data_IF_299438009691
#
_entry.id   IF_299438009691
#
_cell.length_a   1.000
_cell.length_b   1.000
_cell.length_c   1.000
_cell.angle_alpha   90.00
_cell.angle_beta   90.00
_cell.angle_gamma   90.00
#
_symmetry.space_group_name_H-M   'P 1'
#
loop_
_entity.id
_entity.type
_entity.pdbx_description
1 polymer ?
#
# COMPACT_ATOMS: atom_id res chain seq x y z
N UNK A 1 4.60 4.63 -3.59
CA UNK A 1 3.76 5.97 -4.35
C UNK A 1 3.45 7.31 -3.41
N UNK A 2 3.63 8.20 -3.57
CA UNK A 2 3.91 9.22 -2.22
C UNK A 2 2.57 9.71 -2.10
N UNK A 3 2.42 10.05 -1.42
CA UNK A 3 0.84 10.83 -1.04
C UNK A 3 1.47 12.22 -0.34
N UNK A 4 0.76 13.01 -1.48
CA UNK A 4 0.68 15.24 -1.35
C UNK A 4 -0.04 15.12 -0.17
N UNK A 5 0.03 15.34 1.03
CA UNK A 5 -1.13 16.10 1.86
C UNK A 5 -1.16 17.04 2.07
N UNK A 6 -0.21 18.18 1.57
CA UNK A 6 -0.47 19.37 1.14
C UNK A 6 0.56 20.29 0.15
N UNK A 7 0.46 21.20 -0.35
CA UNK A 7 0.91 22.04 -1.73
C UNK A 7 0.65 23.49 -1.23
N UNK A 8 1.88 24.34 -0.70
CA UNK A 8 2.18 25.27 -0.51
C UNK A 8 0.72 25.34 1.08
N UNK A 9 -0.07 26.45 1.11
CA UNK A 9 -1.32 26.71 2.09
C UNK A 9 -2.35 25.79 1.92
N UNK A 10 -2.62 24.64 0.48
CA UNK A 10 -3.23 24.19 0.39
C UNK A 10 -3.26 22.66 1.12
N UNK A 11 -4.46 22.40 1.71
CA UNK A 11 -4.24 21.05 2.50
C UNK A 11 -5.69 20.42 2.30
N UNK A 12 -6.87 19.95 1.30
CA UNK A 12 -7.87 20.03 1.36
C UNK A 12 -8.32 18.99 0.05
N UNK A 13 -8.47 19.21 -0.64
CA UNK A 13 -9.19 18.07 -2.00
C UNK A 13 -7.98 17.51 -2.65
N UNK A 14 -7.83 16.61 -3.61
CA UNK A 14 -7.55 16.47 -4.29
C UNK A 14 -7.17 17.25 -5.77
N UNK A 15 -8.59 17.95 -5.89
CA UNK A 15 -8.23 18.82 -6.90
C UNK A 15 -7.89 20.44 -6.38
N UNK A 16 -8.25 20.76 -5.26
CA UNK A 16 -7.31 21.67 -5.09
C UNK A 16 -6.08 21.98 -4.98
N UNK A 17 -5.19 20.88 -4.23
CA UNK A 17 -4.07 20.58 -4.49
C UNK A 17 -3.41 20.51 -6.06
N UNK A 18 -4.21 19.71 -6.98
CA UNK A 18 -3.80 20.01 -8.38
C UNK A 18 -3.94 21.04 -8.58
N UNK A 19 -4.83 22.08 -8.35
CA UNK A 19 -5.31 23.44 -9.03
C UNK A 19 -3.87 24.27 -8.76
N UNK A 20 -3.64 23.86 -7.43
CA UNK A 20 -2.45 25.03 -6.80
C UNK A 20 -0.61 24.49 -7.34
N UNK A 21 -0.84 22.99 -7.80
CA UNK A 21 0.32 22.73 -8.60
C UNK A 21 0.34 23.50 -9.48
N UNK A 22 -0.57 23.56 -10.48
CA UNK A 22 -0.83 24.30 -11.64
C UNK A 22 -0.45 25.66 -12.01
N UNK A 23 -1.07 26.47 -11.00
CA UNK A 23 -1.25 27.76 -10.76
C UNK A 23 0.29 28.20 -10.18
N UNK A 24 1.17 27.63 -9.57
CA UNK A 24 2.58 28.04 -8.47
C UNK A 24 3.60 27.87 -9.18
N UNK A 25 4.49 28.36 -9.06
CA UNK A 25 5.70 28.38 -9.75
C UNK A 25 7.15 28.13 -8.91
N UNK A 26 6.28 28.67 -7.62
CA UNK A 26 7.37 27.60 -6.52
C UNK A 26 6.22 26.82 -5.56
N UNK A 27 6.77 25.43 -5.13
CA UNK A 27 6.05 24.55 -4.26
C UNK A 27 6.54 24.39 -3.31
N UNK A 28 6.00 24.10 -1.36
CA UNK A 28 6.33 23.43 -1.03
C UNK A 28 5.23 22.60 -0.74
N UNK A 29 5.76 21.62 -0.61
CA UNK A 29 4.98 20.21 -0.12
C UNK A 29 5.39 19.47 0.88
N UNK A 30 3.82 19.07 1.62
CA UNK A 30 4.55 18.13 2.37
C UNK A 30 3.85 16.79 2.13
N UNK A 31 4.60 15.50 1.86
CA UNK A 31 4.44 14.65 1.87
C UNK A 31 4.35 13.22 2.80
N UNK A 32 3.44 12.25 2.75
CA UNK A 32 3.18 11.27 3.29
C UNK A 32 3.95 10.14 2.31
N UNK A 33 5.16 9.61 2.98
CA UNK A 33 5.78 8.60 2.20
C UNK A 33 5.24 6.67 2.63
N UNK A 34 5.30 5.85 2.10
CA UNK A 34 4.82 4.81 2.59
C UNK A 34 5.75 4.55 2.99
N UNK A 35 5.66 3.37 4.52
CA UNK A 35 6.66 2.24 5.17
C UNK A 35 6.53 1.37 4.40
N UNK A 36 7.52 1.01 3.78
CA UNK A 36 7.98 -0.59 3.72
C UNK A 36 8.37 -1.64 4.24
N UNK A 37 7.93 -2.80 4.64
CA UNK A 37 8.76 -3.73 5.38
C UNK A 37 8.39 -5.05 4.64
N UNK A 38 9.08 -5.64 4.64
CA UNK A 38 9.50 -7.13 4.21
C UNK A 38 8.44 -8.00 5.15
N UNK A 39 7.76 -9.10 4.50
CA UNK A 39 7.11 -10.58 5.60
C UNK A 39 7.81 -11.80 4.73
N UNK A 40 8.02 -12.67 5.42
CA UNK A 40 8.02 -14.01 5.26
C UNK A 40 6.62 -15.10 5.50
N UNK A 41 5.99 -14.78 4.41
CA UNK A 41 4.99 -15.90 4.45
C UNK A 41 5.17 -17.25 4.48
N UNK A 42 5.16 -18.27 5.11
CA UNK A 42 4.64 -19.76 4.09
C UNK A 42 3.67 -20.14 3.80
N UNK A 43 3.01 -21.30 2.90
CA UNK A 43 1.69 -21.51 2.18
C UNK A 43 1.59 -22.86 3.35
N UNK A 44 0.47 -22.94 3.69
CA UNK A 44 -0.20 -23.89 4.27
C UNK A 44 -0.28 -24.74 3.40
N UNK A 45 -0.92 -25.84 4.14
CA UNK A 45 -0.57 -27.59 3.11
C UNK A 45 -1.45 -27.56 1.86
N UNK A 46 -2.60 -26.43 1.66
CA UNK A 46 -3.40 -26.07 0.62
C UNK A 46 -2.73 -25.41 -0.33
N UNK A 47 -1.62 -24.59 0.02
CA UNK A 47 -0.77 -23.89 -1.07
C UNK A 47 -1.84 -21.95 -0.13
N UNK A 48 -1.87 -21.47 0.11
CA UNK A 48 -2.95 -20.26 0.81
C UNK A 48 -1.73 -19.37 1.97
N UNK A 49 -2.14 -18.32 1.90
CA UNK A 49 -1.10 -17.73 2.69
C UNK A 49 -2.04 -16.66 3.46
N UNK A 50 -2.88 -16.81 3.60
CA UNK A 50 -4.43 -16.66 4.21
C UNK A 50 -4.59 -14.77 3.61
N UNK A 51 -4.80 -14.67 2.96
CA UNK A 51 -4.89 -12.74 1.89
C UNK A 51 -5.99 -13.27 0.99
N UNK A 52 -6.88 -12.25 1.01
CA UNK A 52 -7.91 -11.97 -0.14
C UNK A 52 -7.16 -10.85 -0.90
N UNK A 53 -7.15 -10.89 -1.62
CA UNK A 53 -6.48 -9.61 -2.62
C UNK A 53 -7.65 -9.17 -3.75
N UNK A 54 -7.93 -7.21 -3.16
CA UNK A 54 -8.35 -6.83 -4.29
C UNK A 54 -7.64 -6.24 -5.34
N UNK A 55 -7.92 -6.73 -6.64
CA UNK A 55 -6.99 -6.37 -7.77
C UNK A 55 -7.69 -5.79 -8.93
N UNK A 56 -7.46 -4.49 -9.68
CA UNK A 56 -7.74 -4.31 -11.01
C UNK A 56 -7.14 -4.86 -12.17
N UNK A 57 -7.53 -5.36 -13.57
CA UNK A 57 -6.66 -5.33 -14.63
C UNK A 57 -6.06 -4.04 -14.74
N UNK A 58 -6.20 -3.06 -14.48
CA UNK A 58 -5.52 -1.86 -14.86
C UNK A 58 -5.04 -0.94 -13.37
N UNK A 59 -4.50 -1.72 -12.43
CA UNK A 59 -4.50 -1.33 -11.03
C UNK A 59 -2.85 -1.10 -10.68
N UNK A 60 -2.17 -0.30 -9.70
CA UNK A 60 -1.19 -0.18 -9.96
C UNK A 60 -0.29 -1.04 -8.36
N UNK A 61 -1.16 -1.93 -8.13
CA UNK A 61 -0.76 -2.92 -6.87
C UNK A 61 -1.76 -3.72 -6.89
N UNK A 62 -1.50 -5.29 -6.06
CA UNK A 62 -2.55 -6.07 -5.30
C UNK A 62 -2.83 -5.37 -3.79
N UNK A 63 -3.56 -5.11 -3.80
CA UNK A 63 -3.97 -4.89 -2.51
C UNK A 63 -4.82 -5.66 -1.44
N UNK A 64 -4.52 -5.37 -0.33
CA UNK A 64 -4.94 -6.78 0.80
C UNK A 64 -6.41 -6.00 0.87
N UNK A 65 -7.63 -7.07 0.68
CA UNK A 65 -9.14 -6.66 0.98
C UNK A 65 -9.05 -7.30 2.71
N UNK A 66 -8.51 -8.38 2.79
CA UNK A 66 -9.15 -9.30 4.21
C UNK A 66 -7.62 -9.88 4.43
N UNK A 67 -7.92 -10.49 5.61
CA UNK A 67 -6.75 -11.36 5.94
C UNK A 67 -7.65 -12.47 6.85
N UNK A 68 -7.19 -13.48 6.27
CA UNK A 68 -7.93 -15.43 6.23
C UNK A 68 -7.34 -15.64 7.51
N UNK A 69 -7.84 -16.55 8.25
CA UNK A 69 -6.51 -17.47 9.31
C UNK A 69 -5.96 -18.28 8.06
N UNK A 70 -4.52 -18.52 9.19
CA UNK A 70 -3.56 -19.08 8.43
C UNK A 70 -2.15 -18.05 8.50
N UNK A 71 -1.65 -18.50 7.57
CA UNK A 71 0.17 -18.12 7.69
C UNK A 71 -0.12 -16.81 7.97
N UNK A 72 -0.45 -15.55 7.33
CA UNK A 72 -0.97 -14.03 7.53
C UNK A 72 -1.12 -13.64 8.81
N UNK A 73 -2.48 -14.60 9.57
CA UNK A 73 -2.80 -14.13 10.58
C UNK A 73 -1.41 -14.56 11.55
N UNK A 74 -0.96 -15.97 11.76
CA UNK A 74 0.09 -16.10 12.52
C UNK A 74 1.29 -15.18 12.55
N UNK A 75 1.50 -14.08 11.39
CA UNK A 75 2.56 -14.02 11.69
C UNK A 75 2.44 -12.20 12.15
N UNK A 76 1.14 -11.91 11.74
CA UNK A 76 0.82 -11.21 12.51
C UNK A 76 0.08 -10.86 14.13
N UNK A 77 0.20 -11.97 14.96
CA UNK A 77 0.45 -12.82 16.05
C UNK A 77 2.00 -12.38 16.65
N UNK A 78 2.82 -13.02 15.98
CA UNK A 78 4.47 -13.22 15.69
C UNK A 78 4.81 -11.64 15.63
N UNK A 79 4.64 -10.57 14.92
CA UNK A 79 5.20 -9.00 15.19
C UNK A 79 3.83 -8.22 14.75
N UNK A 80 3.53 -7.80 15.59
CA UNK A 80 2.28 -6.94 15.78
C UNK A 80 2.61 -5.32 15.15
N UNK A 81 3.99 -5.16 15.65
CA UNK A 81 4.29 -4.12 15.26
C UNK A 81 5.04 -3.82 13.36
N UNK A 82 4.67 -4.61 12.83
CA UNK A 82 4.77 -4.51 11.39
C UNK A 82 4.06 -5.69 11.23
N UNK A 83 2.89 -5.53 11.62
CA UNK A 83 1.27 -6.22 11.53
C UNK A 83 1.16 -6.08 10.04
N UNK A 84 0.84 -6.99 9.18
CA UNK A 84 0.14 -7.00 7.62
C UNK A 84 -1.41 -6.37 7.68
N UNK A 85 -1.94 -5.36 7.01
CA UNK A 85 -3.23 -4.80 7.53
C UNK A 85 -3.94 -4.70 6.13
N UNK A 86 -5.05 -4.66 6.34
CA UNK A 86 -6.28 -4.45 5.47
C UNK A 86 -6.11 -2.94 4.70
N UNK A 87 -5.32 -2.88 3.37
CA UNK A 87 -5.12 -1.74 2.44
C UNK A 87 -3.91 -1.59 2.12
N UNK A 88 -2.94 -2.62 2.85
CA UNK A 88 -1.55 -2.63 2.34
C UNK A 88 -1.42 -3.19 0.99
N UNK A 89 -0.56 -2.73 0.40
CA UNK A 89 -0.38 -2.69 -1.05
C UNK A 89 1.01 -3.51 -0.47
N UNK A 90 0.72 -4.79 -1.65
CA UNK A 90 1.31 -5.30 -2.03
C UNK A 90 2.55 -5.32 -3.39
N UNK A 91 3.78 -4.71 -2.93
CA UNK A 91 4.32 -3.83 -4.32
C UNK A 91 5.70 -4.86 -4.94
N UNK A 92 5.80 -5.82 -4.19
CA UNK A 92 6.67 -7.06 -4.89
C UNK A 92 6.02 -8.26 -3.97
N UNK A 93 6.38 -9.80 -4.40
CA UNK A 93 6.65 -11.14 -4.52
C UNK A 93 7.60 -12.15 -4.63
N UNK A 94 8.61 -12.24 -3.58
CA UNK A 94 10.01 -12.67 -3.66
C UNK A 94 10.75 -11.74 -4.78
N UNK A 95 11.41 -12.00 -5.66
CA UNK A 95 12.18 -11.23 -6.23
C UNK A 95 10.79 -10.24 -7.64
N UNK A 96 10.00 -10.53 -7.67
CA UNK A 96 8.94 -10.12 -8.89
C UNK A 96 8.28 -8.92 -8.24
N UNK A 97 8.79 -7.57 -8.73
CA UNK A 97 8.34 -6.70 -8.93
C UNK A 97 7.43 -6.20 -10.02
N UNK A 98 6.35 -5.86 -9.79
CA UNK A 98 5.48 -5.40 -11.23
C UNK A 98 4.02 -4.92 -10.60
N UNK A 99 3.16 -4.48 -11.50
CA UNK A 99 1.94 -4.01 -11.60
C UNK A 99 1.28 -5.00 -11.81
N UNK A 100 -0.28 -4.29 -11.02
CA UNK A 100 -0.95 -6.03 -11.59
C UNK A 100 -1.71 -5.85 -12.75
N UNK A 101 -1.65 -6.63 -13.36
CA UNK A 101 -2.10 -6.85 -15.13
C UNK A 101 -3.59 -7.54 -14.69
#
# INVERSE_FOLDING_TARGET
GDFIMKVNSVNSSSVALGEEIRQSTKLDLTIRRPLYFEVWLCNDEKGHLGLDLNYATKGASLVIDKITPGSAENYNKADPDNAIKRHDHIVAVDDFEGTAA
#
